data_IF_886942918649
#
_entry.id   IF_886942918649
#
_cell.length_a   1.000
_cell.length_b   1.000
_cell.length_c   1.000
_cell.angle_alpha   90.00
_cell.angle_beta   90.00
_cell.angle_gamma   90.00
#
_symmetry.space_group_name_H-M   'P 1'
#
loop_
_entity.id
_entity.type
_entity.pdbx_description
1 polymer ?
#
# COMPACT_ATOMS: atom_id res chain seq x y z
N UNK A 1 16.40 11.99 -27.95
CA UNK A 1 15.69 12.94 -26.82
C UNK A 1 16.79 14.13 -26.98
N UNK A 2 16.68 15.35 -26.47
CA UNK A 2 17.53 16.28 -25.75
C UNK A 2 17.64 16.27 -24.44
N UNK A 3 18.65 16.40 -24.22
CA UNK A 3 19.27 16.45 -22.53
C UNK A 3 18.02 17.47 -22.10
N UNK A 4 17.36 18.54 -22.30
CA UNK A 4 16.18 18.81 -21.55
C UNK A 4 15.30 17.92 -21.64
N UNK A 5 14.50 17.32 -22.75
CA UNK A 5 13.67 16.84 -22.83
C UNK A 5 13.32 15.07 -22.41
N UNK A 6 15.12 14.84 -21.62
CA UNK A 6 14.97 13.47 -20.63
C UNK A 6 14.89 13.82 -19.64
N UNK A 7 15.30 15.02 -19.12
CA UNK A 7 15.09 15.59 -17.05
C UNK A 7 13.67 16.02 -17.36
N UNK A 8 12.89 16.61 -18.42
CA UNK A 8 11.29 17.02 -18.34
C UNK A 8 10.61 15.57 -18.12
N UNK A 9 10.97 14.56 -19.20
CA UNK A 9 10.10 13.48 -18.86
C UNK A 9 10.45 12.52 -17.88
N UNK A 10 11.79 12.66 -17.39
CA UNK A 10 11.91 12.29 -15.91
C UNK A 10 11.05 12.64 -14.79
N UNK A 11 11.15 13.77 -14.90
CA UNK A 11 10.57 14.46 -13.58
C UNK A 11 8.87 14.18 -14.09
N UNK A 12 8.24 14.16 -15.19
CA UNK A 12 7.16 14.16 -15.10
C UNK A 12 6.19 12.72 -14.89
N UNK A 13 7.31 11.61 -15.62
CA UNK A 13 7.05 10.01 -14.86
C UNK A 13 7.00 10.25 -13.09
N UNK A 14 7.82 10.58 -12.22
CA UNK A 14 8.35 10.65 -10.95
C UNK A 14 7.08 11.61 -10.40
N UNK A 15 6.72 13.06 -10.61
CA UNK A 15 5.52 13.24 -10.62
C UNK A 15 4.25 12.35 -10.44
N UNK A 16 3.69 11.62 -11.78
CA UNK A 16 2.52 11.05 -11.59
C UNK A 16 3.05 9.71 -10.20
N UNK A 17 4.46 8.82 -9.80
CA UNK A 17 4.82 7.90 -9.15
C UNK A 17 4.37 8.65 -7.76
N UNK A 18 4.18 9.93 -7.49
CA UNK A 18 3.77 10.66 -6.30
C UNK A 18 2.08 10.32 -5.86
N UNK A 19 1.54 9.93 -7.07
CA UNK A 19 -0.14 9.43 -6.79
C UNK A 19 0.07 7.95 -5.94
N UNK A 20 0.92 6.68 -6.72
CA UNK A 20 0.49 5.66 -6.17
C UNK A 20 0.04 5.19 -4.79
N UNK A 21 0.75 5.77 -4.02
CA UNK A 21 0.81 5.75 -2.64
C UNK A 21 0.04 6.52 -1.81
N UNK A 22 -1.05 7.04 -2.34
CA UNK A 22 -1.89 8.00 -1.92
C UNK A 22 -2.95 7.60 -1.33
N UNK A 23 -3.31 6.67 -1.45
CA UNK A 23 -4.84 6.39 -1.23
C UNK A 23 -5.34 5.58 0.12
N UNK A 24 -4.05 5.55 1.02
CA UNK A 24 -4.10 5.31 2.26
C UNK A 24 -4.47 7.22 3.06
N UNK A 25 -4.13 8.10 2.54
CA UNK A 25 -4.15 9.55 2.90
C UNK A 25 -5.25 9.75 3.54
N UNK A 26 -6.81 9.26 2.94
CA UNK A 26 -7.87 9.54 4.20
C UNK A 26 -8.45 8.81 4.75
N UNK A 27 -7.41 7.58 5.26
CA UNK A 27 -7.92 7.42 6.88
C UNK A 27 -7.98 8.16 7.69
N UNK A 28 -7.53 9.42 7.85
CA UNK A 28 -7.27 10.05 9.04
C UNK A 28 -9.33 10.18 8.98
N UNK A 29 -9.92 10.26 7.87
CA UNK A 29 -11.44 10.87 8.03
C UNK A 29 -12.62 9.78 8.33
N UNK A 30 -11.57 8.90 8.61
CA UNK A 30 -12.90 7.58 9.08
C UNK A 30 -14.09 7.94 9.90
N UNK A 31 -13.23 8.49 11.08
CA UNK A 31 -13.70 9.38 12.23
C UNK A 31 -15.18 10.11 12.00
N UNK A 32 -14.61 11.04 11.16
CA UNK A 32 -15.35 12.36 10.79
C UNK A 32 -16.08 11.88 9.64
N UNK A 33 -16.11 10.66 9.01
CA UNK A 33 -16.79 10.35 8.02
C UNK A 33 -17.94 9.59 8.75
N UNK A 34 -17.57 8.81 9.60
CA UNK A 34 -18.97 7.87 10.45
C UNK A 34 -19.83 8.79 11.21
N UNK A 35 -19.13 9.97 11.56
CA UNK A 35 -20.03 11.09 12.28
C UNK A 35 -21.45 11.95 11.13
N UNK A 36 -20.35 12.35 9.54
CA UNK A 36 -21.36 12.64 8.71
C UNK A 36 -22.25 11.72 7.90
N UNK A 37 -21.85 10.30 8.01
CA UNK A 37 -22.89 9.18 7.70
C UNK A 37 -23.06 8.44 8.98
N UNK A 38 -24.26 8.69 9.73
CA UNK A 38 -24.19 7.83 10.76
C UNK A 38 -25.47 6.01 10.91
N UNK A 39 -26.13 6.62 9.50
CA UNK A 39 -26.85 5.55 9.06
C UNK A 39 -26.26 4.55 7.94
N UNK A 40 -25.03 5.25 7.96
CA UNK A 40 -23.93 3.68 7.26
C UNK A 40 -23.11 3.04 8.24
N UNK A 41 -23.01 1.94 8.40
CA UNK A 41 -22.39 0.70 9.11
C UNK A 41 -20.70 0.87 9.08
N UNK A 42 -20.14 1.43 10.21
CA UNK A 42 -18.34 1.48 9.86
C UNK A 42 -17.66 1.22 9.16
N UNK A 43 -17.63 -0.55 9.06
CA UNK A 43 -17.11 -1.33 8.38
C UNK A 43 -17.32 -1.10 7.11
N UNK A 44 -18.41 -0.35 6.73
CA UNK A 44 -18.58 0.69 5.15
C UNK A 44 -18.20 1.56 4.96
N UNK A 45 -18.00 2.40 6.08
CA UNK A 45 -17.24 3.71 5.96
C UNK A 45 -15.33 3.36 5.73
N UNK A 46 -14.91 2.29 6.91
CA UNK A 46 -13.68 2.05 6.66
C UNK A 46 -13.15 1.43 5.15
N UNK A 47 -14.24 0.71 4.50
CA UNK A 47 -14.19 0.16 3.03
C UNK A 47 -13.88 1.44 2.04
N UNK A 48 -14.20 2.66 2.54
CA UNK A 48 -13.42 3.58 1.59
C UNK A 48 -11.91 3.85 1.37
N UNK A 49 -11.51 3.76 2.24
CA UNK A 49 -10.10 3.18 2.55
C UNK A 49 -9.70 2.24 1.39
N UNK A 50 -9.94 1.06 1.27
CA UNK A 50 -9.82 -0.04 1.36
C UNK A 50 -9.86 -0.86 -0.15
N UNK A 51 -11.06 -0.78 -0.56
CA UNK A 51 -11.75 -0.26 -1.76
C UNK A 51 -10.81 -0.27 -3.31
N UNK A 52 -10.17 1.29 -3.24
CA UNK A 52 -9.17 1.36 -4.31
C UNK A 52 -7.98 0.37 -4.41
N UNK A 53 -7.67 -0.70 -3.20
CA UNK A 53 -6.57 -1.49 -3.51
C UNK A 53 -7.52 -3.16 -4.24
N UNK A 54 -8.78 -3.03 -4.24
CA UNK A 54 -9.14 -3.82 -5.12
C UNK A 54 -9.44 -3.28 -6.13
N UNK A 55 -9.49 -2.38 -6.93
CA UNK A 55 -9.79 -1.56 -8.16
C UNK A 55 -8.71 -1.01 -8.95
N UNK A 56 -7.80 -1.22 -7.91
CA UNK A 56 -6.46 -1.12 -8.34
C UNK A 56 -5.87 -2.82 -9.00
N UNK A 57 -5.98 -3.33 -8.09
CA UNK A 57 -5.88 -5.32 -8.75
C UNK A 57 -6.35 -5.37 -10.05
N UNK A 58 -7.76 -5.30 -10.18
CA UNK A 58 -8.13 -5.57 -11.56
C UNK A 58 -7.77 -4.57 -12.60
N UNK A 59 -7.58 -3.04 -12.36
CA UNK A 59 -7.11 -2.24 -12.56
C UNK A 59 -5.59 -2.86 -13.48
N UNK A 60 -5.14 -3.05 -12.98
CA UNK A 60 -3.18 -3.87 -13.04
C UNK A 60 -3.81 -4.70 -14.33
N UNK A 61 -4.81 -5.64 -13.99
CA UNK A 61 -4.74 -6.77 -14.93
C UNK A 61 -5.22 -6.53 -16.28
N UNK A 62 -5.94 -5.45 -16.21
CA UNK A 62 -6.22 -4.91 -17.38
C UNK A 62 -5.51 -4.30 -18.26
N UNK A 63 -4.33 -3.17 -17.19
CA UNK A 63 -3.80 -2.04 -18.23
C UNK A 63 -2.82 -2.78 -19.57
N UNK A 64 -2.38 -3.61 -19.30
CA UNK A 64 -1.39 -4.04 -20.81
C UNK A 64 -2.13 -4.87 -21.85
N UNK A 65 -4.04 -5.16 -21.41
CA UNK A 65 -4.54 -5.06 -22.87
C UNK A 65 -4.96 -4.03 -23.11
N UNK A 66 -5.51 -2.76 -22.19
CA UNK A 66 -5.62 -1.30 -22.65
C UNK A 66 -4.31 -0.77 -23.39
N UNK A 67 -3.30 -0.51 -22.71
CA UNK A 67 -2.34 -0.60 -23.61
C UNK A 67 -1.82 -0.71 -25.22
N UNK A 68 -1.98 -2.00 -25.17
CA UNK A 68 -1.81 -2.43 -26.81
C UNK A 68 -3.12 -1.99 -27.16
N UNK A 69 -3.77 -1.58 -26.81
CA UNK A 69 -5.49 -1.05 -27.77
C UNK A 69 -5.52 0.67 -28.10
N UNK A 70 -5.00 1.01 -27.39
CA UNK A 70 -4.50 2.59 -26.93
C UNK A 70 -2.86 3.49 -26.80
N UNK A 71 -1.94 2.36 -26.96
CA UNK A 71 -0.99 3.04 -26.12
C UNK A 71 -0.33 3.32 -25.11
N UNK A 72 0.94 3.02 -24.37
CA UNK A 72 1.79 3.54 -22.94
C UNK A 72 1.39 4.45 -22.87
N UNK A 73 1.13 5.42 -23.42
CA UNK A 73 1.15 6.93 -22.84
C UNK A 73 -0.11 7.44 -22.48
N UNK A 74 -0.82 6.65 -23.62
CA UNK A 74 -2.49 6.92 -23.67
C UNK A 74 -3.20 6.29 -22.32
N UNK A 75 -2.46 5.27 -22.21
CA UNK A 75 -3.12 3.98 -21.19
C UNK A 75 -3.11 5.18 -19.49
N UNK A 76 -1.43 5.30 -19.43
CA UNK A 76 -1.23 6.41 -18.24
C UNK A 76 -1.83 7.62 -18.52
N UNK A 77 -2.31 8.40 -19.47
CA UNK A 77 -2.99 9.59 -19.06
C UNK A 77 -4.84 9.63 -18.38
N UNK A 78 -5.05 8.30 -19.69
CA UNK A 78 -6.49 8.03 -18.86
C UNK A 78 -6.55 7.26 -17.70
N UNK A 79 -5.51 6.78 -17.04
CA UNK A 79 -5.26 6.11 -15.53
C UNK A 79 -5.42 7.55 -14.54
N UNK A 80 -4.42 7.91 -14.89
CA UNK A 80 -4.10 9.38 -13.71
C UNK A 80 -5.40 10.80 -13.87
N UNK A 81 -6.04 10.42 -15.62
CA UNK A 81 -6.91 11.59 -15.49
C UNK A 81 -8.33 11.01 -14.43
N UNK A 82 -8.44 10.00 -14.22
CA UNK A 82 -9.68 8.81 -13.60
C UNK A 82 -9.10 9.50 -12.26
N UNK A 83 -8.11 9.20 -11.86
CA UNK A 83 -7.57 9.65 -10.80
C UNK A 83 -7.60 11.11 -10.43
N UNK A 84 -6.95 11.53 -10.71
CA UNK A 84 -7.52 13.30 -10.91
C UNK A 84 -9.36 13.43 -10.90
N UNK A 85 -9.74 12.75 -11.23
CA UNK A 85 -11.23 13.23 -11.33
C UNK A 85 -11.97 12.48 -9.62
N UNK A 86 -11.66 11.47 -9.51
CA UNK A 86 -12.14 10.88 -8.62
C UNK A 86 -11.84 10.76 -7.35
N UNK A 87 -9.78 11.37 -7.49
CA UNK A 87 -9.28 11.97 -6.04
C UNK A 87 -10.10 13.12 -5.88
N UNK A 88 -10.40 14.01 -6.48
CA UNK A 88 -11.40 15.16 -6.08
C UNK A 88 -12.47 15.57 -6.28
N UNK A 89 -13.39 14.80 -6.98
CA UNK A 89 -15.21 14.54 -7.07
C UNK A 89 -15.67 14.63 -5.32
N UNK A 90 -14.71 13.58 -4.53
CA UNK A 90 -15.37 14.15 -2.86
C UNK A 90 -15.43 15.31 -2.70
N UNK A 91 -14.87 16.83 -3.16
CA UNK A 91 -15.04 17.56 -2.66
C UNK A 91 -16.29 18.16 -2.95
N UNK A 92 -17.48 17.82 -3.68
CA UNK A 92 -18.64 17.97 -4.28
C UNK A 92 -19.52 17.34 -3.91
N UNK A 93 -19.25 15.83 -3.25
CA UNK A 93 -20.26 14.49 -3.16
C UNK A 93 -20.57 14.51 -1.85
N UNK A 94 -22.21 14.32 -1.85
CA UNK A 94 -22.71 14.45 -0.37
C UNK A 94 -23.41 13.12 -0.18
N UNK A 95 -23.39 12.26 -1.19
CA UNK A 95 -23.74 10.72 -1.26
C UNK A 95 -22.72 9.82 -1.17
N UNK A 96 -22.85 8.97 -0.06
CA UNK A 96 -22.31 7.68 0.47
C UNK A 96 -21.85 6.51 -0.52
N UNK A 97 -23.03 6.36 -1.74
CA UNK A 97 -22.30 5.69 -2.86
C UNK A 97 -21.72 6.10 -3.91
N UNK A 98 -22.24 7.52 -3.78
CA UNK A 98 -21.56 8.06 -4.96
C UNK A 98 -19.54 8.40 -4.45
N UNK A 99 -19.39 8.62 -3.39
CA UNK A 99 -18.24 8.57 -2.65
C UNK A 99 -17.77 7.30 -2.70
N UNK A 100 -18.15 6.43 -2.70
CA UNK A 100 -17.43 4.80 -2.61
C UNK A 100 -17.62 4.90 -3.97
N UNK A 101 -18.12 5.06 -5.28
CA UNK A 101 -17.72 5.13 -6.67
C UNK A 101 -16.83 5.98 -6.90
N UNK A 102 -16.07 6.60 -6.31
CA UNK A 102 -15.04 7.62 -6.59
C UNK A 102 -14.14 6.91 -5.92
N UNK A 103 -14.44 6.53 -4.66
CA UNK A 103 -13.14 5.53 -4.15
C UNK A 103 -12.42 4.49 -4.95
N UNK A 104 -13.82 3.06 -5.87
CA UNK A 104 -13.75 2.60 -6.41
C UNK A 104 -12.65 3.15 -7.70
N UNK A 105 -12.69 4.17 -8.49
CA UNK A 105 -12.28 4.61 -9.79
C UNK A 105 -11.18 5.71 -9.69
N UNK A 106 -11.05 5.83 -8.24
CA UNK A 106 -9.50 6.41 -7.52
C UNK A 106 -8.74 5.29 -8.10
N UNK A 107 -8.90 4.22 -7.39
CA UNK A 107 -8.08 3.00 -7.56
C UNK A 107 -8.00 2.33 -8.49
N UNK A 108 -8.60 2.36 -9.17
CA UNK A 108 -8.90 1.50 -11.23
C UNK A 108 -8.12 2.78 -11.34
N UNK A 109 -8.00 4.17 -11.55
CA UNK A 109 -7.08 4.85 -12.28
C UNK A 109 -5.78 4.53 -11.83
N UNK A 110 -5.44 3.97 -11.01
CA UNK A 110 -4.20 4.12 -10.29
C UNK A 110 -3.46 2.87 -10.92
N UNK A 111 -4.12 1.74 -10.96
CA UNK A 111 -4.06 0.20 -11.21
C UNK A 111 -3.46 0.35 -13.30
N UNK A 112 -4.15 1.35 -13.50
CA UNK A 112 -4.28 1.41 -14.87
C UNK A 112 -2.75 2.15 -15.22
N UNK A 113 -1.95 2.95 -14.39
CA UNK A 113 -1.19 3.21 -15.02
C UNK A 113 0.64 2.73 -13.82
N UNK A 114 0.13 2.26 -13.04
CA UNK A 114 1.08 2.09 -11.80
C UNK A 114 2.08 1.05 -12.86
N UNK A 115 1.47 -0.11 -13.18
CA UNK A 115 2.67 -0.81 -13.66
C UNK A 115 3.11 -0.21 -14.83
N UNK A 116 2.79 0.11 -15.86
CA UNK A 116 3.14 0.68 -16.53
C UNK A 116 4.14 1.98 -16.66
N UNK A 117 4.42 2.92 -15.43
CA UNK A 117 5.34 3.39 -15.43
C UNK A 117 6.47 2.89 -15.23
N UNK A 118 6.80 1.54 -14.90
CA UNK A 118 8.26 0.70 -14.74
C UNK A 118 8.69 0.58 -16.35
N UNK A 119 7.64 0.10 -17.13
CA UNK A 119 7.56 -0.38 -18.75
C UNK A 119 7.75 1.08 -19.35
N UNK A 120 7.58 2.35 -19.23
CA UNK A 120 7.74 3.43 -19.88
C UNK A 120 9.31 4.34 -19.53
N UNK A 121 9.65 3.83 -18.15
CA UNK A 121 10.77 3.93 -17.63
C UNK A 121 12.05 3.33 -18.20
N UNK A 122 11.57 1.90 -18.54
CA UNK A 122 12.52 0.93 -19.21
C UNK A 122 12.16 1.32 -20.45
N UNK A 123 11.67 2.11 -21.39
CA UNK A 123 11.76 2.50 -22.60
C UNK A 123 12.39 3.57 -22.91
N UNK A 124 12.25 4.49 -22.05
CA UNK A 124 13.30 5.67 -22.45
C UNK A 124 14.89 5.74 -21.70
N UNK A 125 14.84 5.01 -20.52
CA UNK A 125 15.86 5.02 -19.71
C UNK A 125 16.66 3.71 -20.10
N UNK A 126 18.13 3.42 -20.14
CA UNK A 126 18.97 1.84 -20.34
C UNK A 126 19.90 2.21 -19.14
N UNK A 127 20.27 0.95 -18.79
CA UNK A 127 21.33 1.08 -17.70
C UNK A 127 21.77 1.39 -16.77
N UNK A 128 22.62 1.99 -16.29
CA UNK A 128 22.86 2.67 -14.82
C UNK A 128 21.35 3.99 -14.37
N UNK A 129 20.81 4.54 -16.11
CA UNK A 129 20.18 5.27 -15.72
C UNK A 129 18.80 5.01 -15.54
N UNK A 130 18.55 3.46 -16.33
CA UNK A 130 16.80 2.85 -15.70
C UNK A 130 16.83 2.67 -14.01
N UNK A 131 18.17 2.17 -13.73
CA UNK A 131 17.86 1.34 -12.41
C UNK A 131 17.98 2.72 -11.45
N UNK A 132 18.64 3.92 -11.77
CA UNK A 132 18.58 5.49 -10.99
C UNK A 132 17.11 5.85 -10.69
N UNK A 133 16.46 5.67 -12.33
CA UNK A 133 14.96 6.12 -12.02
C UNK A 133 14.11 5.24 -11.51
N UNK A 134 14.27 4.20 -11.65
CA UNK A 134 13.58 3.11 -10.69
C UNK A 134 13.19 3.91 -9.18
N UNK A 135 15.05 3.41 -8.74
CA UNK A 135 14.85 4.15 -7.73
C UNK A 135 14.31 5.47 -7.08
N UNK A 136 14.54 6.16 -8.24
CA UNK A 136 14.02 8.02 -7.85
C UNK A 136 12.09 7.51 -7.70
N UNK A 137 11.87 6.15 -8.77
CA UNK A 137 9.99 6.13 -8.40
C UNK A 137 9.84 6.06 -7.08
N UNK A 138 10.66 4.82 -6.67
CA UNK A 138 10.18 4.73 -5.58
C UNK A 138 10.25 5.65 -4.36
N UNK A 139 11.43 6.43 -4.06
CA UNK A 139 11.42 7.65 -3.46
C UNK A 139 10.28 8.33 -3.52
N UNK A 140 9.94 8.76 -4.88
CA UNK A 140 8.19 9.62 -5.27
C UNK A 140 7.03 9.15 -4.53
N UNK A 141 6.98 7.40 -4.76
CA UNK A 141 5.80 7.02 -4.57
C UNK A 141 6.02 7.16 -2.75
N UNK A 142 6.73 7.03 -1.89
CA UNK A 142 7.29 7.14 -0.44
C UNK A 142 6.90 8.72 -0.54
N UNK A 143 7.37 9.42 -0.60
CA UNK A 143 6.92 10.54 -0.37
C UNK A 143 5.56 11.46 -0.97
N UNK A 144 5.53 10.99 -1.98
CA UNK A 144 3.67 11.64 -2.09
C UNK A 144 2.91 10.43 -1.41
N UNK A 145 3.33 9.02 -0.74
CA UNK A 145 2.23 9.13 -0.05
C UNK A 145 2.08 9.71 1.65
N UNK A 146 3.51 10.31 2.07
CA UNK A 146 4.26 11.13 3.10
C UNK A 146 2.84 12.28 2.95
N UNK A 147 3.78 12.97 1.85
CA UNK A 147 2.89 14.62 1.88
C UNK A 147 1.55 14.55 1.13
N UNK A 148 0.67 13.82 0.97
CA UNK A 148 -0.61 13.71 0.82
C UNK A 148 -1.10 13.35 1.98
N UNK A 149 -0.60 12.08 2.56
CA UNK A 149 -0.74 12.25 3.90
C UNK A 149 -1.34 13.17 4.70
N UNK A 150 -0.13 13.93 4.83
CA UNK A 150 0.42 15.01 5.99
C UNK A 150 -0.90 15.98 5.03
N UNK A 151 -1.36 16.81 4.51
CA UNK A 151 -1.49 17.81 3.39
C UNK A 151 -3.29 16.99 3.91
N UNK A 152 -3.85 16.06 3.81
CA UNK A 152 -5.54 15.41 3.88
C UNK A 152 -5.34 15.32 5.46
N UNK A 153 -4.34 15.17 6.20
CA UNK A 153 -4.68 15.65 7.64
C UNK A 153 -4.56 16.61 8.29
N UNK A 154 -4.32 17.42 7.69
CA UNK A 154 -4.25 18.85 7.70
C UNK A 154 -5.42 19.99 7.78
N UNK A 155 -5.86 19.22 6.49
CA UNK A 155 -7.40 19.82 5.77
C UNK A 155 -8.69 19.09 6.58
N UNK A 156 -8.19 17.75 6.87
CA UNK A 156 -10.04 17.04 7.51
C UNK A 156 -10.08 17.80 9.21
N UNK A 157 -9.03 19.05 9.65
CA UNK A 157 -9.65 19.62 10.68
C UNK A 157 -10.95 20.53 10.35
N UNK A 158 -10.92 20.79 9.32
CA UNK A 158 -12.36 22.01 8.66
C UNK A 158 -13.43 21.22 8.28
N UNK A 159 -13.35 20.28 8.02
CA UNK A 159 -14.69 19.39 7.27
C UNK A 159 -13.82 18.09 6.23
N UNK A 160 -14.35 16.99 5.95
CA UNK A 160 -13.94 15.67 5.50
C UNK A 160 -14.12 16.40 3.78
N UNK A 161 -14.37 17.15 3.50
CA UNK A 161 -14.70 17.46 1.71
C UNK A 161 -13.27 17.92 1.84
N UNK A 162 -13.25 18.62 2.75
CA UNK A 162 -11.41 19.45 2.36
C UNK A 162 -9.99 18.68 2.51
N UNK A 163 -10.46 17.16 2.69
CA UNK A 163 -9.00 16.32 3.40
C UNK A 163 -9.16 15.99 1.65
N UNK A 164 -10.12 16.01 0.75
CA UNK A 164 -10.17 15.57 -0.84
C UNK A 164 -9.17 16.87 -1.26
N UNK A 165 -8.64 18.08 -1.10
CA UNK A 165 -7.99 19.32 -2.09
C UNK A 165 -6.42 18.75 -2.04
N UNK A 166 -6.40 17.69 -1.20
CA UNK A 166 -4.69 17.09 -0.66
C UNK A 166 -4.75 16.48 -2.54
N UNK A 167 -5.51 16.10 -2.90
CA UNK A 167 -5.86 15.34 -4.24
C UNK A 167 -5.41 16.42 -5.31
N UNK A 168 -5.31 17.69 -5.43
CA UNK A 168 -5.03 18.67 -6.45
C UNK A 168 -3.48 18.59 -6.62
N UNK A 169 -2.78 18.06 -6.54
CA UNK A 169 -1.13 17.31 -6.74
C UNK A 169 -1.16 17.01 -7.78
N UNK A 170 -2.44 15.92 -8.18
CA UNK A 170 -2.22 14.88 -9.52
C UNK A 170 -2.42 15.87 -10.50
N UNK A 171 -3.33 16.92 -10.50
CA UNK A 171 -3.45 17.73 -11.36
C UNK A 171 -1.99 18.55 -12.07
N UNK A 172 -1.20 18.88 -11.59
CA UNK A 172 0.28 19.34 -12.44
C UNK A 172 0.76 18.12 -12.63
N UNK A 173 1.08 16.79 -12.33
CA UNK A 173 1.27 15.78 -12.51
C UNK A 173 0.84 15.15 -13.81
N UNK A 174 -0.66 15.23 -14.11
CA UNK A 174 -1.08 14.97 -15.73
C UNK A 174 -0.75 15.77 -16.48
N UNK A 175 -0.75 17.17 -15.95
CA UNK A 175 -0.47 18.33 -17.07
C UNK A 175 1.00 17.58 -17.33
N UNK A 176 2.09 17.86 -16.43
CA UNK A 176 3.49 17.21 -17.57
C UNK A 176 3.50 16.43 -17.57
N UNK A 177 2.94 15.22 -17.39
CA UNK A 177 2.72 14.01 -18.22
C UNK A 177 2.31 13.55 -19.58
N UNK A 178 1.16 14.90 -19.55
CA UNK A 178 0.43 15.09 -21.09
C UNK A 178 1.16 15.64 -22.26
N UNK A 179 2.18 17.01 -21.55
CA UNK A 179 3.07 17.52 -22.06
C UNK A 179 4.78 17.18 -22.96
N UNK A 180 4.93 16.48 -21.69
CA UNK A 180 6.73 16.85 -21.42
C UNK A 180 6.70 15.27 -21.84
N UNK A 181 6.18 14.14 -21.67
CA UNK A 181 6.42 12.58 -22.67
C UNK A 181 5.87 12.44 -23.73
N UNK A 182 6.91 11.78 -24.34
CA UNK A 182 6.83 11.48 -25.76
C UNK A 182 5.99 10.60 -26.22
N UNK A 183 5.47 10.96 -27.39
CA UNK A 183 4.00 9.50 -28.22
C UNK A 183 5.69 8.37 -27.92
N UNK A 184 4.90 7.05 -27.32
CA UNK A 184 5.89 5.77 -27.35
C UNK A 184 4.62 5.05 -28.37
N UNK A 185 5.42 4.56 -29.44
CA UNK A 185 4.44 3.69 -30.49
C UNK A 185 4.07 2.46 -30.29
N UNK A 186 2.81 2.11 -30.33
CA UNK A 186 2.41 0.68 -29.70
C UNK A 186 3.12 -0.30 -29.65
N UNK A 187 3.10 -1.18 -28.18
CA UNK A 187 4.04 -2.23 -28.29
C UNK A 187 3.71 -3.16 -29.37
N UNK A 188 4.50 -3.40 -30.47
CA UNK A 188 4.58 -4.56 -30.53
C UNK A 188 4.24 -6.35 -29.77
N UNK A 189 3.60 -6.78 -30.28
CA UNK A 189 3.43 -8.47 -29.09
C UNK A 189 4.52 -8.58 -28.64
N UNK A 190 5.61 -7.53 -27.49
CA UNK A 190 6.51 -8.82 -26.88
C UNK A 190 5.97 -10.39 -27.24
N UNK A 191 7.04 -10.73 -28.00
CA UNK A 191 6.57 -12.14 -27.92
C UNK A 191 7.19 -12.67 -26.73
N UNK A 192 6.24 -13.47 -26.07
CA UNK A 192 6.03 -14.44 -24.84
C UNK A 192 7.38 -14.96 -24.67
N UNK A 193 8.30 -14.71 -23.83
CA UNK A 193 9.32 -14.77 -23.38
C UNK A 193 9.02 -16.77 -23.21
N UNK A 194 9.05 -17.56 -23.82
CA UNK A 194 9.02 -18.57 -23.67
C UNK A 194 8.94 -19.11 -22.52
N UNK A 195 8.30 -20.16 -21.73
CA UNK A 195 8.31 -21.07 -20.72
C UNK A 195 8.52 -20.97 -19.41
N UNK A 196 7.90 -20.18 -18.87
CA UNK A 196 8.09 -19.73 -17.30
C UNK A 196 7.56 -21.84 -16.87
N UNK A 197 7.48 -22.47 -16.31
CA UNK A 197 7.27 -23.58 -15.81
C UNK A 197 5.82 -23.03 -14.84
N UNK A 198 5.04 -23.75 -15.77
CA UNK A 198 3.14 -23.66 -14.79
C UNK A 198 3.41 -24.43 -13.82
N UNK A 199 4.28 -25.10 -13.11
CA UNK A 199 4.23 -25.80 -12.04
C UNK A 199 4.43 -24.87 -10.61
N UNK A 200 3.15 -24.45 -9.80
CA UNK A 200 3.34 -23.73 -8.61
C UNK A 200 4.07 -24.69 -7.59
N UNK A 201 4.88 -24.04 -6.76
CA UNK A 201 5.70 -25.18 -5.44
C UNK A 201 4.68 -25.47 -4.83
N UNK A 202 4.56 -26.44 -3.91
CA UNK A 202 3.52 -26.39 -2.84
C UNK A 202 3.35 -25.19 -1.99
N UNK A 203 5.12 -25.01 -1.28
CA UNK A 203 5.08 -23.85 -0.42
C UNK A 203 4.31 -22.68 -0.93
N UNK A 204 3.82 -22.39 -2.15
CA UNK A 204 3.33 -21.04 -2.52
C UNK A 204 2.20 -21.10 -1.18
N UNK A 205 1.65 -21.92 -1.31
CA UNK A 205 -0.15 -21.54 -0.75
C UNK A 205 0.36 -21.80 0.98
N UNK A 206 1.51 -21.74 1.48
CA UNK A 206 1.98 -21.25 2.83
C UNK A 206 2.45 -19.84 3.03
N UNK A 207 2.76 -19.17 1.65
CA UNK A 207 3.57 -17.88 1.77
C UNK A 207 2.11 -17.26 1.64
N UNK A 208 1.21 -17.57 0.38
CA UNK A 208 0.01 -17.20 0.19
C UNK A 208 -0.95 -16.65 1.31
N UNK A 209 -1.02 -17.53 2.34
CA UNK A 209 -1.55 -17.24 3.61
C UNK A 209 -0.87 -16.86 4.34
N UNK A 210 0.01 -16.44 5.15
CA UNK A 210 0.72 -15.85 5.58
C UNK A 210 1.15 -14.38 5.67
N UNK A 211 1.02 -14.19 3.62
CA UNK A 211 0.63 -12.92 3.12
C UNK A 211 -0.83 -12.58 3.91
N UNK A 212 -1.66 -13.23 2.94
CA UNK A 212 -3.19 -12.72 3.67
C UNK A 212 -3.09 -12.64 4.71
N UNK A 213 -2.72 -13.52 5.95
CA UNK A 213 -2.97 -13.05 7.38
C UNK A 213 -2.25 -11.90 8.01
N UNK A 214 -0.55 -11.78 7.42
CA UNK A 214 0.01 -10.74 7.70
C UNK A 214 -0.51 -9.15 7.46
N UNK A 215 -1.06 -8.83 6.22
CA UNK A 215 -1.31 -7.94 5.76
C UNK A 215 -2.85 -7.37 6.33
N UNK A 216 -3.92 -8.96 6.47
CA UNK A 216 -5.57 -8.19 7.09
C UNK A 216 -4.29 -7.57 8.42
N UNK A 217 -4.17 -7.89 9.11
CA UNK A 217 -4.00 -7.45 10.45
C UNK A 217 -3.07 -6.16 10.40
N UNK A 218 -1.88 -6.16 9.17
CA UNK A 218 -1.26 -4.65 9.29
C UNK A 218 -2.47 -3.79 8.89
N UNK A 219 -3.43 -3.67 7.57
CA UNK A 219 -4.24 -3.02 7.12
C UNK A 219 -5.21 -2.31 8.51
N UNK A 220 -5.47 -3.48 9.42
CA UNK A 220 -6.26 -3.55 10.45
C UNK A 220 -5.69 -2.07 11.45
N UNK A 221 -4.57 -2.08 11.91
CA UNK A 221 -3.86 -0.57 12.61
C UNK A 221 -4.25 0.56 11.72
N UNK A 222 -4.32 0.74 9.93
CA UNK A 222 -4.27 1.77 9.46
C UNK A 222 -5.38 2.43 9.47
N UNK A 223 -6.54 1.69 9.70
CA UNK A 223 -7.90 1.85 9.77
C UNK A 223 -8.79 2.21 10.53
N UNK A 224 -8.28 1.13 11.92
CA UNK A 224 -8.79 1.42 13.53
C UNK A 224 -8.42 2.43 14.03
N UNK A 225 -6.90 2.68 13.76
CA UNK A 225 -6.34 3.71 14.63
C UNK A 225 -7.00 4.90 14.71
N UNK A 226 -7.55 5.65 13.82
CA UNK A 226 -8.35 6.71 13.57
C UNK A 226 -9.27 6.89 14.49
N UNK A 227 -10.14 6.03 14.56
CA UNK A 227 -11.53 5.30 15.12
C UNK A 227 -10.93 5.34 16.83
N UNK A 228 -9.52 5.01 17.15
CA UNK A 228 -10.00 4.80 18.15
C UNK A 228 -9.02 5.64 19.09
N UNK A 229 -8.71 6.31 18.55
CA UNK A 229 -8.08 8.00 18.98
C UNK A 229 -8.90 8.44 19.25
N UNK A 230 -9.73 8.87 18.38
CA UNK A 230 -11.32 9.74 18.68
C UNK A 230 -12.28 9.03 19.71
N UNK A 231 -12.50 7.85 19.38
CA UNK A 231 -13.46 7.20 20.65
C UNK A 231 -12.75 7.18 21.98
N UNK A 232 -11.40 6.74 22.52
CA UNK A 232 -11.16 7.06 23.45
C UNK A 232 -10.68 8.19 23.81
N UNK A 233 -10.88 9.43 23.18
CA UNK A 233 -10.86 10.94 23.69
C UNK A 233 -9.30 11.11 23.84
N UNK A 234 -8.35 10.59 23.16
CA UNK A 234 -7.14 11.19 23.56
C UNK A 234 -6.54 11.50 22.27
N UNK A 235 -7.50 11.54 21.23
CA UNK A 235 -6.39 12.14 19.48
C UNK A 235 -7.87 12.83 19.04
N UNK A 236 -7.46 13.46 17.72
CA UNK A 236 -8.52 14.04 17.09
C UNK A 236 -8.25 13.16 15.56
N UNK A 237 -8.75 13.51 14.03
CA UNK A 237 -8.38 12.72 13.27
C UNK A 237 -7.19 13.51 12.54
N UNK A 238 -6.57 15.04 13.01
CA UNK A 238 -5.42 15.46 12.81
C UNK A 238 -4.60 14.62 13.21
N UNK A 239 -4.46 14.29 14.64
CA UNK A 239 -3.59 13.86 15.24
C UNK A 239 -3.32 12.29 14.86
N UNK A 240 -4.29 11.50 14.11
CA UNK A 240 -4.26 10.34 13.79
C UNK A 240 -3.82 10.33 12.15
N UNK A 241 -3.57 11.36 11.61
CA UNK A 241 -3.09 11.13 10.12
C UNK A 241 -1.44 11.60 11.17
N UNK A 242 -0.79 11.71 11.78
CA UNK A 242 0.59 11.42 12.02
C UNK A 242 1.09 10.19 12.52
N UNK A 243 -0.01 9.35 12.71
CA UNK A 243 0.84 7.90 13.25
C UNK A 243 0.32 7.35 11.50
N UNK A 244 -0.91 7.62 10.44
CA UNK A 244 -0.28 7.50 9.14
C UNK A 244 0.94 8.08 8.69
N UNK A 245 0.95 9.14 8.81
CA UNK A 245 2.61 9.46 8.27
C UNK A 245 3.40 8.83 9.16
N UNK A 246 3.74 8.62 10.19
CA UNK A 246 4.81 7.74 10.79
C UNK A 246 4.83 6.45 10.26
N UNK A 247 3.81 5.76 10.16
CA UNK A 247 3.70 4.85 9.12
C UNK A 247 4.52 4.54 8.10
N UNK A 248 3.71 5.67 6.69
CA UNK A 248 4.94 5.60 6.18
C UNK A 248 6.25 6.24 6.26
N UNK A 249 7.04 6.78 6.98
CA UNK A 249 8.35 7.08 7.54
C UNK A 249 8.89 6.01 7.82
N UNK A 250 8.18 4.96 8.44
CA UNK A 250 8.58 3.94 9.17
C UNK A 250 8.75 2.79 8.19
N UNK A 251 7.78 2.81 7.18
CA UNK A 251 7.87 1.77 5.78
C UNK A 251 9.25 2.75 4.88
N UNK A 252 9.44 3.21 4.70
CA UNK A 252 10.70 4.07 4.36
C UNK A 252 11.69 3.34 4.80
N UNK A 253 11.89 3.26 6.14
CA UNK A 253 13.17 3.15 6.49
C UNK A 253 13.33 1.92 7.00
N UNK A 254 12.19 1.25 7.10
CA UNK A 254 12.36 -0.51 6.99
C UNK A 254 12.79 -1.13 5.46
N UNK A 255 12.17 -0.51 4.12
CA UNK A 255 12.54 -0.64 3.19
C UNK A 255 13.98 -0.34 2.50
N UNK A 256 14.67 0.81 3.24
CA UNK A 256 15.85 1.50 2.97
C UNK A 256 17.08 0.23 3.82
N UNK A 257 16.23 -0.60 5.29
CA UNK A 257 17.37 -1.02 5.99
C UNK A 257 16.93 -2.69 5.68
N UNK A 258 16.57 -3.31 4.87
CA UNK A 258 15.63 -4.14 4.50
C UNK A 258 17.30 -5.03 3.61
N UNK A 259 17.97 -4.61 2.87
CA UNK A 259 18.55 -5.22 1.95
C UNK A 259 19.57 -5.50 2.87
N UNK A 260 20.19 -4.52 3.57
CA UNK A 260 21.38 -4.80 4.50
C UNK A 260 21.16 -5.76 5.83
N UNK A 261 19.87 -5.67 6.07
CA UNK A 261 19.39 -6.75 7.03
C UNK A 261 19.18 -8.07 6.88
N UNK A 262 18.86 -8.11 5.32
CA UNK A 262 18.34 -9.78 4.71
C UNK A 262 19.92 -10.35 4.70
N UNK A 263 20.70 -9.25 3.83
CA UNK A 263 22.16 -10.13 4.11
C UNK A 263 22.51 -10.75 5.23
N UNK A 264 22.16 -9.93 6.06
CA UNK A 264 22.74 -10.34 7.87
C UNK A 264 21.95 -11.31 8.31
N UNK A 265 20.79 -11.43 8.04
CA UNK A 265 19.80 -12.20 8.85
C UNK A 265 18.59 -13.22 8.27
N UNK A 266 19.00 -12.86 6.96
CA UNK A 266 18.52 -14.07 6.06
C UNK A 266 17.01 -13.99 6.06
N UNK A 267 16.75 -15.47 6.50
CA UNK A 267 15.03 -15.84 6.93
C UNK A 267 14.67 -15.19 8.19
N UNK A 268 15.55 -15.01 8.93
CA UNK A 268 15.52 -14.59 10.54
C UNK A 268 15.26 -13.22 10.63
N UNK A 269 15.32 -12.58 9.73
CA UNK A 269 14.71 -11.16 9.35
C UNK A 269 13.09 -11.00 9.84
N UNK A 270 12.59 -12.18 9.67
CA UNK A 270 11.39 -12.20 10.14
C UNK A 270 11.05 -12.12 11.58
N UNK A 271 12.03 -12.54 12.35
CA UNK A 271 11.75 -12.33 13.76
C UNK A 271 11.88 -10.99 13.93
N UNK A 272 12.64 -10.11 13.48
CA UNK A 272 12.92 -9.01 13.63
C UNK A 272 11.15 -8.25 12.92
N UNK A 273 11.01 -8.47 11.83
CA UNK A 273 9.87 -7.94 11.28
C UNK A 273 8.36 -8.03 12.04
N UNK A 274 8.31 -9.37 12.51
CA UNK A 274 7.25 -9.61 13.68
C UNK A 274 7.22 -9.27 15.07
N UNK A 275 8.33 -9.06 15.35
CA UNK A 275 8.52 -8.21 16.77
C UNK A 275 8.56 -7.28 16.48
N UNK A 276 8.68 -6.45 15.26
CA UNK A 276 8.53 -5.18 15.40
C UNK A 276 6.99 -4.52 15.52
N UNK A 277 6.13 -5.88 14.20
CA UNK A 277 4.35 -5.52 14.02
C UNK A 277 4.25 -5.98 15.79
N UNK A 278 4.49 -6.97 16.69
CA UNK A 278 4.25 -6.87 18.15
C UNK A 278 4.54 -5.65 19.05
N UNK A 279 5.68 -4.87 18.77
CA UNK A 279 5.83 -3.78 19.78
C UNK A 279 4.66 -3.12 19.25
N UNK A 280 4.56 -2.87 18.23
CA UNK A 280 3.86 -1.58 17.61
C UNK A 280 2.87 -1.69 17.92
N UNK A 281 1.88 -3.10 17.79
CA UNK A 281 0.61 -3.32 18.36
C UNK A 281 0.12 -3.33 19.87
N UNK A 282 1.08 -3.96 20.90
CA UNK A 282 0.80 -3.60 22.31
C UNK A 282 1.64 -2.30 22.34
N UNK A 283 2.14 -0.87 21.80
CA UNK A 283 2.20 0.17 21.50
C UNK A 283 0.98 0.71 21.67
N UNK A 284 0.00 0.65 20.64
CA UNK A 284 -1.43 1.15 20.22
C UNK A 284 -2.71 0.32 21.16
N UNK A 285 -2.25 -1.13 21.56
CA UNK A 285 -3.23 -1.39 22.33
C UNK A 285 -3.33 -0.97 24.15
N UNK A 286 -1.88 -0.65 24.70
CA UNK A 286 -1.59 0.48 26.04
C UNK A 286 -2.20 1.84 25.45
N UNK A 287 -1.74 2.21 24.42
CA UNK A 287 -1.69 3.53 24.06
C UNK A 287 -3.18 4.09 25.00
N UNK A 288 -3.33 5.52 25.43
CA UNK A 288 -4.08 6.58 25.60
C UNK A 288 -3.33 8.18 25.56
N UNK A 289 -2.15 7.90 24.93
CA UNK A 289 -1.52 9.75 24.09
C UNK A 289 -1.11 9.15 22.62
N UNK A 290 -1.38 10.17 22.16
CA UNK A 290 -0.85 10.54 20.66
C UNK A 290 0.12 10.03 19.97
N UNK A 291 1.08 10.32 21.00
CA UNK A 291 2.55 9.69 20.85
C UNK A 291 3.03 8.22 20.90
N UNK A 292 2.48 7.82 21.86
CA UNK A 292 2.61 6.16 21.82
C UNK A 292 2.12 5.79 20.63
N UNK A 293 1.38 6.15 20.27
CA UNK A 293 0.21 5.39 18.95
C UNK A 293 1.47 5.86 17.45
N UNK A 294 1.55 6.93 17.71
CA UNK A 294 3.14 7.39 16.59
C UNK A 294 3.66 6.54 16.59
N UNK A 295 4.88 5.84 17.44
CA UNK A 295 5.71 4.80 17.78
C UNK A 295 5.12 3.86 17.13
N UNK A 296 3.99 3.57 17.72
CA UNK A 296 3.33 2.22 17.06
C UNK A 296 3.06 2.15 15.39
N UNK A 297 2.71 3.24 15.20
CA UNK A 297 2.66 3.10 14.06
C UNK A 297 3.79 3.38 12.45
N UNK A 298 4.92 4.13 13.22
CA UNK A 298 6.38 4.02 13.18
C UNK A 298 7.03 2.48 12.78
N UNK A 299 7.12 1.80 13.92
CA UNK A 299 7.34 0.17 14.29
C UNK A 299 6.66 -0.49 13.00
N UNK A 300 5.01 -0.53 12.76
CA UNK A 300 4.26 -1.06 12.19
C UNK A 300 4.62 -0.89 10.98
N UNK A 301 5.45 0.61 10.13
CA UNK A 301 5.65 0.45 8.56
C UNK A 301 7.04 -0.54 8.31
N UNK A 302 7.78 -0.06 9.70
CA UNK A 302 8.98 -0.70 9.76
C UNK A 302 8.51 -2.99 9.50
N UNK A 303 8.26 -2.90 10.35
CA UNK A 303 7.84 -4.49 10.51
C UNK A 303 7.45 -4.90 8.85
N UNK A 304 6.13 -4.00 8.64
CA UNK A 304 5.36 -4.38 7.48
C UNK A 304 6.54 -4.76 6.04
N UNK A 305 7.62 -3.73 5.89
CA UNK A 305 8.75 -3.16 5.17
C UNK A 305 9.47 -4.65 5.06
N UNK A 306 9.90 -4.94 5.90
CA UNK A 306 10.40 -6.36 6.08
C UNK A 306 9.99 -7.52 5.60
N UNK A 307 8.50 -7.68 6.15
CA UNK A 307 8.00 -8.79 5.84
C UNK A 307 7.87 -8.80 4.46
N UNK A 308 7.35 -7.80 3.81
CA UNK A 308 6.56 -8.46 1.92
C UNK A 308 8.14 -8.25 1.35
N UNK A 309 8.74 -7.57 1.13
CA UNK A 309 10.03 -7.79 -0.31
C UNK A 309 10.55 -9.65 0.42
N UNK A 310 10.90 -9.73 1.81
CA UNK A 310 11.07 -11.23 2.26
C UNK A 310 10.41 -12.36 1.37
N UNK A 311 8.92 -12.21 1.63
CA UNK A 311 7.83 -12.84 0.68
C UNK A 311 7.95 -12.95 -0.67
N UNK A 312 8.40 -12.17 -1.31
CA UNK A 312 8.46 -11.73 -2.76
C UNK A 312 9.50 -12.50 -2.82
N UNK A 313 10.97 -12.55 -2.05
CA UNK A 313 12.42 -12.82 -2.35
C UNK A 313 12.13 -14.37 -2.44
N UNK A 314 11.37 -15.03 -1.48
CA UNK A 314 10.95 -16.63 -1.05
C UNK A 314 10.39 -17.09 -2.22
N UNK A 315 9.90 -16.44 -2.48
CA UNK A 315 8.95 -16.95 -4.03
C UNK A 315 9.48 -16.92 -4.82
N UNK A 316 10.27 -16.07 -5.72
CA UNK A 316 11.49 -15.90 -6.63
C UNK A 316 12.19 -17.34 -6.93
N UNK A 317 13.20 -17.45 -4.83
CA UNK A 317 14.08 -18.78 -5.24
C UNK A 317 13.64 -19.49 -5.30
N UNK A 318 12.23 -19.88 -5.09
CA UNK A 318 11.66 -21.40 -4.92
C UNK A 318 10.93 -21.47 -6.23
N UNK A 319 11.45 -20.74 -7.46
CA UNK A 319 10.25 -21.15 -8.53
C UNK A 319 11.00 -20.08 -9.37
N UNK A 320 12.62 -20.31 -9.97
CA UNK A 320 12.95 -19.25 -10.88
C UNK A 320 12.16 -18.21 -12.27
N UNK A 321 12.59 -17.05 -11.16
CA UNK A 321 11.51 -15.69 -11.36
C UNK A 321 10.01 -16.41 -11.78
N UNK A 322 9.12 -17.33 -10.92
CA UNK A 322 7.94 -17.40 -11.29
C UNK A 322 6.83 -16.10 -10.99
N UNK A 323 6.93 -15.30 -12.43
CA UNK A 323 5.79 -14.48 -12.58
C UNK A 323 4.16 -14.44 -12.21
N UNK A 324 3.91 -15.86 -12.34
CA UNK A 324 2.76 -16.27 -11.76
C UNK A 324 2.81 -16.43 -10.23
N UNK A 325 3.30 -16.95 -9.26
CA UNK A 325 3.62 -16.96 -7.96
C UNK A 325 3.55 -15.54 -7.62
N UNK A 326 4.83 -14.73 -7.93
CA UNK A 326 4.39 -13.03 -7.54
C UNK A 326 3.47 -12.72 -7.60
N UNK A 327 2.79 -12.34 -8.74
CA UNK A 327 1.19 -12.60 -9.17
C UNK A 327 0.00 -12.72 -8.18
N UNK A 328 0.41 -14.19 -7.40
CA UNK A 328 -0.25 -14.72 -6.58
C UNK A 328 -0.27 -13.90 -5.12
N UNK A 329 0.92 -13.90 -4.68
CA UNK A 329 1.13 -13.15 -3.67
C UNK A 329 0.60 -11.29 -3.58
N UNK A 330 0.80 -10.83 -4.52
CA UNK A 330 0.02 -9.72 -5.01
C UNK A 330 -1.29 -9.44 -4.73
N UNK A 331 -2.17 -10.43 -5.43
CA UNK A 331 -3.40 -10.63 -5.45
C UNK A 331 -4.01 -10.70 -3.65
N UNK A 332 -2.98 -11.82 -2.72
CA UNK A 332 -2.92 -11.81 -1.79
C UNK A 332 -3.18 -10.85 -0.96
N UNK A 333 -1.82 -9.68 -0.96
CA UNK A 333 -1.89 -8.60 -0.35
C UNK A 333 -3.15 -7.81 -0.54
N UNK A 334 -3.65 -7.86 -2.12
CA UNK A 334 -4.31 -6.53 -2.40
C UNK A 334 -5.93 -6.29 -1.91
N UNK A 335 -5.78 -8.07 -1.77
CA UNK A 335 -7.70 -9.19 -1.44
C UNK A 335 -7.52 -8.77 -0.05
N UNK A 336 -6.37 -9.27 1.00
CA UNK A 336 -6.58 -9.16 2.38
C UNK A 336 -6.54 -7.51 3.12
N UNK A 337 -5.88 -6.73 2.26
CA UNK A 337 -6.15 -5.12 2.36
C UNK A 337 -7.61 -4.84 2.18
N UNK A 338 -8.30 -5.32 0.98
CA UNK A 338 -9.33 -4.57 0.87
C UNK A 338 -10.51 -5.17 1.64
N UNK A 339 -10.23 -6.97 2.25
CA UNK A 339 -11.54 -7.04 2.90
C UNK A 339 -10.99 -7.23 4.48
N UNK A 340 -9.29 -6.30 4.81
CA UNK A 340 -9.86 -5.98 6.11
C UNK A 340 -10.74 -5.53 7.00
N UNK A 341 -11.52 -4.14 6.71
CA UNK A 341 -12.59 -4.03 7.64
C UNK A 341 -13.14 -4.96 7.79
N UNK A 342 -14.06 -5.83 7.11
CA UNK A 342 -14.43 -6.95 7.22
C UNK A 342 -14.42 -8.51 7.93
N UNK A 343 -13.09 -8.19 7.63
CA UNK A 343 -12.19 -9.59 8.64
C UNK A 343 -12.00 -8.51 10.00
N UNK A 344 -12.13 -7.56 10.43
CA UNK A 344 -12.07 -6.97 11.72
C UNK A 344 -13.39 -7.15 12.03
N UNK A 345 -14.88 -6.60 11.66
CA UNK A 345 -16.17 -6.70 11.93
C UNK A 345 -16.10 -8.09 12.43
N UNK A 346 -15.55 -9.30 11.50
CA UNK A 346 -16.04 -10.76 11.74
C UNK A 346 -15.72 -11.23 13.27
N UNK A 347 -14.16 -10.58 13.45
CA UNK A 347 -13.47 -11.12 14.54
C UNK A 347 -14.11 -9.95 15.37
N UNK A 348 -14.40 -9.01 15.36
CA UNK A 348 -15.16 -8.39 16.76
C UNK A 348 -16.70 -9.23 17.23
N UNK A 349 -17.27 -9.75 16.11
CA UNK A 349 -18.63 -10.13 16.39
C UNK A 349 -18.12 -12.04 16.89
N UNK A 350 -17.38 -12.53 16.43
CA UNK A 350 -17.35 -13.94 16.61
C UNK A 350 -16.47 -14.47 17.84
N UNK A 351 -15.76 -13.13 18.31
CA UNK A 351 -14.93 -13.20 19.63
C UNK A 351 -15.56 -12.62 20.60
N UNK A 352 -16.56 -12.14 20.32
CA UNK A 352 -17.32 -10.64 21.34
C UNK A 352 -16.48 -9.89 21.62
N UNK A 353 -15.54 -8.95 20.90
CA UNK A 353 -14.49 -8.37 21.24
C UNK A 353 -15.48 -7.34 21.09
N UNK A 354 -15.78 -6.47 22.47
CA UNK A 354 -16.09 -5.20 22.57
C UNK A 354 -15.69 -3.97 22.30
N UNK A 355 -14.42 -3.81 22.39
CA UNK A 355 -13.10 -2.75 22.13
C UNK A 355 -12.26 -2.78 21.18
N UNK A 356 -11.72 -1.42 20.25
CA UNK A 356 -10.74 -1.48 19.65
C UNK A 356 -9.85 -1.79 20.20
N UNK A 357 -9.78 -1.47 21.30
CA UNK A 357 -8.12 -1.67 21.71
C UNK A 357 -7.93 -3.31 22.12
N UNK A 358 -8.99 -4.07 22.47
CA UNK A 358 -9.13 -5.28 22.48
C UNK A 358 -8.37 -6.06 20.87
N UNK A 359 -9.33 -5.54 19.69
CA UNK A 359 -9.02 -6.17 18.91
C UNK A 359 -7.20 -5.90 18.65
N UNK A 360 -6.50 -4.83 18.82
CA UNK A 360 -5.06 -4.51 19.23
C UNK A 360 -4.66 -5.59 19.88
N UNK A 361 -4.81 -6.21 20.98
CA UNK A 361 -4.72 -7.47 21.70
C UNK A 361 -4.89 -8.59 20.96
N UNK A 362 -5.61 -8.91 20.28
CA UNK A 362 -5.74 -10.04 19.22
C UNK A 362 -4.45 -9.91 18.56
N UNK A 363 -4.36 -8.79 17.35
CA UNK A 363 -3.42 -7.89 16.42
C UNK A 363 -1.71 -8.83 17.14
N UNK A 364 -1.72 -8.13 18.05
CA UNK A 364 -0.90 -8.89 19.05
C UNK A 364 -0.20 -10.13 19.10
N UNK A 365 -1.33 -10.46 20.17
CA UNK A 365 -1.32 -12.43 20.07
C UNK A 365 -1.04 -13.20 18.62
N UNK A 366 -1.20 -12.90 17.60
CA UNK A 366 -1.08 -13.14 15.97
C UNK A 366 0.24 -12.61 15.47
N UNK A 367 0.87 -11.79 15.53
CA UNK A 367 2.02 -11.08 15.65
C UNK A 367 3.05 -12.20 16.64
N UNK A 368 2.65 -12.11 17.77
CA UNK A 368 3.64 -13.17 18.92
C UNK A 368 4.23 -14.65 18.03
N UNK A 369 2.74 -15.04 17.71
CA UNK A 369 2.27 -16.29 17.45
C UNK A 369 3.55 -16.80 16.16
N UNK A 370 3.60 -15.70 15.60
CA UNK A 370 4.14 -15.97 14.12
C UNK A 370 5.52 -15.61 14.22
N UNK A 371 6.09 -14.92 15.21
CA UNK A 371 7.47 -14.49 15.81
C UNK A 371 7.83 -15.95 16.71
N UNK A 372 7.08 -16.18 17.16
CA UNK A 372 7.73 -17.72 18.21
C UNK A 372 7.62 -18.87 16.89
N UNK A 373 6.83 -19.10 16.11
CA UNK A 373 7.00 -19.83 15.41
C UNK A 373 8.21 -19.74 13.95
N UNK A 374 8.51 -18.80 13.59
CA UNK A 374 9.50 -18.37 13.05
C UNK A 374 10.68 -18.52 13.72
N UNK A 375 10.79 -18.17 14.95
CA UNK A 375 12.08 -18.14 15.77
C UNK A 375 12.37 -19.78 15.71
N UNK A 376 11.27 -20.26 16.05
CA UNK A 376 11.40 -22.00 16.13
C UNK A 376 11.76 -22.88 14.72
N UNK A 377 11.53 -22.07 13.74
CA UNK A 377 11.94 -22.86 12.96
C UNK A 377 13.11 -22.41 12.30
N UNK A 378 13.94 -21.56 12.80
CA UNK A 378 15.26 -20.56 12.37
C UNK A 378 15.92 -21.41 13.12
N UNK A 379 15.71 -21.60 14.76
CA UNK A 379 16.52 -22.49 15.67
C UNK A 379 16.89 -23.83 14.76
N UNK A 380 15.61 -24.61 14.90
CA UNK A 380 15.74 -26.06 14.05
C UNK A 380 16.92 -26.50 12.82
N UNK A 381 16.28 -24.49 12.03
CA UNK A 381 17.48 -25.07 10.67
C UNK A 381 18.71 -25.12 11.23
N UNK A 382 19.37 -24.09 12.02
CA UNK A 382 20.57 -23.77 12.59
C UNK A 382 20.98 -25.28 13.73
N UNK A 383 20.24 -26.05 14.02
CA UNK A 383 21.04 -27.40 14.64
C UNK A 383 20.92 -28.37 13.53
N UNK A 384 19.98 -28.24 12.57
CA UNK A 384 20.32 -29.48 11.60
C UNK A 384 22.03 -29.30 10.90
N UNK A 385 22.18 -27.46 10.52
CA UNK A 385 23.07 -27.59 9.72
C UNK A 385 24.66 -27.75 10.81
N UNK A 386 24.44 -27.91 11.65
CA UNK A 386 25.34 -28.28 13.10
C UNK A 386 25.28 -29.46 13.04
N UNK A 387 24.79 -30.47 12.64
CA UNK A 387 25.17 -31.83 12.78
C UNK A 387 25.29 -32.05 11.11
#
# INVERSE_FOLDING_TARGET
MTKQQQVLTKLSILLVSVITASAPAINANIPVLAKAFPSVPLAQIELLTTIPSLFLLIAILLSNWVARKIGLKQTVLVGVAITVIAGLAPIMITSFPLLMLSRAAFGFGVGLFNSLLVSIISYFFQGSERSQTLGFQSTFEGLGGVLVTFIAGQLVRFNWHMSFWAYVITVPAFVMFALFVPRIPKAQPQQKTAQQSSHLPKAIFGYLILTFIVITFYMIMGIKVPTLMVSAGYGTATSASYVILALSLGAMLGGLLFGRLFTWLKDRILIVAFTALTLAMVAIAVSNATWLTVIGGFLTGIGARLFFPWVLNAVNLEGSGNTLATSLILIAYNLAGSLSPYTALLLQNSLHIASIQNLFWLNTLVFVILAVVFAFISWRRSANVAK
#
